data_IF_685575478551
#
_entry.id   IF_685575478551
#
_cell.length_a   1.000
_cell.length_b   1.000
_cell.length_c   1.000
_cell.angle_alpha   90.00
_cell.angle_beta   90.00
_cell.angle_gamma   90.00
#
_symmetry.space_group_name_H-M   'P 1'
#
loop_
_entity.id
_entity.type
_entity.pdbx_description
1 polymer ?
#
# COMPACT_ATOMS: atom_id res chain seq x y z
N UNK A 1 -0.55 -19.96 -17.30
CA UNK A 1 -0.06 -19.23 -15.72
C UNK A 1 0.70 -20.35 -15.32
N UNK A 2 2.05 -20.21 -15.63
CA UNK A 2 2.53 -21.20 -14.89
C UNK A 2 3.60 -21.10 -13.81
N UNK A 3 3.22 -21.41 -12.41
CA UNK A 3 4.04 -21.22 -11.33
C UNK A 3 4.29 -22.02 -11.17
N UNK A 4 5.57 -22.25 -10.37
CA UNK A 4 6.22 -22.86 -10.16
C UNK A 4 6.34 -23.43 -8.38
N UNK A 5 4.88 -23.60 -8.61
CA UNK A 5 4.67 -23.97 -7.05
C UNK A 5 4.88 -25.98 -6.81
N UNK A 6 6.09 -25.47 -6.12
CA UNK A 6 6.41 -27.38 -5.42
C UNK A 6 5.41 -28.51 -5.26
N UNK A 7 4.44 -28.39 -5.61
CA UNK A 7 3.08 -29.73 -5.13
C UNK A 7 3.16 -30.48 -5.89
N UNK A 8 3.96 -31.75 -5.40
CA UNK A 8 3.58 -32.99 -5.74
C UNK A 8 2.72 -33.67 -5.24
N UNK A 9 1.29 -33.06 -5.74
CA UNK A 9 -0.12 -33.88 -4.90
C UNK A 9 -1.55 -33.59 -6.41
N UNK A 10 -1.40 -34.78 -6.93
CA UNK A 10 -2.16 -35.26 -7.90
C UNK A 10 -3.11 -34.42 -8.72
N UNK A 11 -2.57 -33.89 -9.53
CA UNK A 11 -3.59 -33.47 -10.48
C UNK A 11 -3.61 -34.57 -11.83
N UNK A 12 -4.44 -35.74 -11.45
CA UNK A 12 -4.85 -36.15 -12.71
C UNK A 12 -5.70 -35.70 -13.53
N UNK A 13 -5.40 -35.90 -14.86
CA UNK A 13 -6.55 -35.81 -16.05
C UNK A 13 -7.37 -34.15 -16.57
N UNK A 14 -6.22 -33.45 -16.52
CA UNK A 14 -6.11 -31.96 -17.54
C UNK A 14 -5.35 -32.96 -18.94
N UNK A 15 -5.29 -34.21 -19.36
CA UNK A 15 -4.45 -34.47 -20.36
C UNK A 15 -5.36 -34.76 -21.91
N UNK A 16 -6.45 -33.90 -21.82
CA UNK A 16 -7.32 -33.76 -23.52
C UNK A 16 -7.18 -32.05 -23.07
N UNK A 17 -6.32 -31.38 -23.24
CA UNK A 17 -6.82 -29.97 -23.85
C UNK A 17 -6.88 -30.20 -25.94
N UNK A 18 -7.97 -30.02 -26.27
CA UNK A 18 -7.97 -30.82 -27.81
C UNK A 18 -6.79 -30.28 -28.66
N UNK A 19 -6.56 -30.80 -29.58
CA UNK A 19 -5.43 -30.46 -29.86
C UNK A 19 -5.34 -29.18 -30.60
N UNK A 20 -6.03 -28.59 -30.97
CA UNK A 20 -6.79 -26.92 -31.09
C UNK A 20 -6.21 -25.86 -29.96
N UNK A 21 -6.33 -26.78 -28.43
CA UNK A 21 -5.62 -25.51 -27.37
C UNK A 21 -3.90 -25.38 -27.24
N UNK A 22 -3.87 -26.76 -27.69
CA UNK A 22 -2.23 -26.41 -27.86
C UNK A 22 -1.72 -25.76 -28.98
N UNK A 23 -2.23 -25.89 -30.23
CA UNK A 23 -2.39 -25.08 -30.90
C UNK A 23 -2.01 -23.76 -30.94
N UNK A 24 -3.23 -22.97 -30.25
CA UNK A 24 -3.39 -21.60 -30.07
C UNK A 24 -2.15 -21.18 -28.98
N UNK A 25 -2.08 -22.12 -27.81
CA UNK A 25 -1.00 -22.01 -26.79
C UNK A 25 0.53 -21.21 -27.54
N UNK A 26 0.83 -22.65 -28.73
CA UNK A 26 2.02 -22.56 -29.10
C UNK A 26 1.90 -21.12 -30.22
N UNK A 27 0.65 -20.92 -31.03
CA UNK A 27 0.74 -19.56 -32.11
C UNK A 27 0.64 -17.92 -30.98
N UNK A 28 0.36 -18.00 -29.98
CA UNK A 28 0.35 -16.74 -28.60
C UNK A 28 1.47 -16.49 -28.11
N UNK A 29 2.66 -15.76 -28.50
CA UNK A 29 3.85 -15.68 -27.43
C UNK A 29 3.65 -15.28 -26.20
N UNK A 30 2.54 -13.83 -25.88
CA UNK A 30 2.53 -13.70 -25.05
C UNK A 30 1.57 -14.47 -23.93
N UNK A 31 1.45 -15.58 -24.23
CA UNK A 31 0.97 -16.83 -23.13
C UNK A 31 2.40 -17.20 -22.45
N UNK A 32 3.25 -16.98 -22.87
CA UNK A 32 4.59 -17.88 -22.06
C UNK A 32 5.66 -16.32 -21.92
N UNK A 33 4.94 -15.24 -22.49
CA UNK A 33 5.84 -13.80 -21.58
C UNK A 33 5.83 -13.44 -20.09
N UNK A 34 5.25 -14.02 -19.39
CA UNK A 34 5.08 -14.30 -17.75
C UNK A 34 5.35 -15.19 -17.42
N UNK A 35 6.69 -14.79 -16.59
CA UNK A 35 7.63 -16.03 -16.17
C UNK A 35 7.91 -15.60 -14.77
N UNK A 36 7.73 -16.82 -13.73
CA UNK A 36 7.84 -16.53 -12.03
C UNK A 36 9.03 -17.62 -12.28
N UNK A 37 9.89 -17.14 -11.38
CA UNK A 37 11.07 -18.04 -10.42
C UNK A 37 10.73 -18.20 -9.27
N UNK A 38 10.81 -19.11 -8.69
CA UNK A 38 10.82 -19.29 -7.12
C UNK A 38 12.00 -19.77 -6.60
N UNK A 39 13.02 -19.11 -5.70
CA UNK A 39 13.68 -20.06 -4.84
C UNK A 39 13.93 -20.30 -3.88
N UNK A 40 12.42 -20.06 -2.93
CA UNK A 40 12.26 -20.36 -1.31
C UNK A 40 12.73 -21.55 -0.85
N UNK A 41 13.34 -21.32 0.33
CA UNK A 41 13.82 -22.82 1.05
C UNK A 41 12.94 -24.12 0.81
N UNK A 42 11.40 -23.18 1.30
CA UNK A 42 10.26 -24.14 1.22
C UNK A 42 10.11 -25.46 0.30
N UNK A 43 10.39 -25.25 -0.90
CA UNK A 43 11.18 -26.02 -1.97
C UNK A 43 12.08 -27.31 -1.69
N UNK A 44 11.72 -28.80 -1.39
CA UNK A 44 12.37 -29.37 -1.01
C UNK A 44 13.61 -29.34 -2.30
N UNK A 45 14.80 -28.92 -1.82
CA UNK A 45 15.86 -28.79 -3.38
C UNK A 45 16.30 -29.94 -3.51
N UNK A 46 16.52 -30.89 -2.30
CA UNK A 46 17.75 -32.00 -2.57
C UNK A 46 17.12 -32.59 -3.96
N UNK A 47 15.98 -32.40 -4.12
CA UNK A 47 15.18 -33.64 -5.76
C UNK A 47 15.51 -33.18 -6.48
N UNK A 48 15.53 -31.56 -6.84
CA UNK A 48 15.04 -30.91 -7.86
C UNK A 48 16.38 -31.03 -8.68
N UNK A 49 15.99 -31.48 -10.03
CA UNK A 49 16.73 -31.30 -11.45
C UNK A 49 16.53 -29.85 -12.18
N UNK A 50 17.46 -28.86 -11.39
CA UNK A 50 17.83 -27.70 -11.85
C UNK A 50 18.26 -27.59 -13.45
N UNK A 51 18.85 -28.05 -14.11
CA UNK A 51 19.21 -28.38 -15.70
C UNK A 51 17.97 -28.82 -16.57
N UNK A 52 17.01 -29.36 -16.07
CA UNK A 52 15.62 -29.22 -16.93
C UNK A 52 14.77 -28.10 -16.39
N UNK A 53 15.13 -27.83 -15.10
CA UNK A 53 14.11 -26.16 -15.14
C UNK A 53 14.88 -25.05 -16.11
N UNK A 54 15.91 -24.96 -15.57
CA UNK A 54 16.95 -23.96 -16.74
C UNK A 54 16.51 -24.69 -18.33
N UNK A 55 16.56 -25.24 -18.84
CA UNK A 55 15.93 -25.65 -20.41
C UNK A 55 14.77 -25.47 -20.58
N UNK A 56 13.34 -25.69 -19.39
CA UNK A 56 12.22 -25.32 -19.49
C UNK A 56 12.24 -23.33 -19.35
N UNK A 57 12.76 -23.53 -18.75
CA UNK A 57 12.88 -21.36 -18.47
C UNK A 57 13.44 -21.10 -20.19
N UNK A 58 14.30 -21.53 -20.73
CA UNK A 58 14.74 -21.33 -22.09
C UNK A 58 13.93 -21.66 -22.97
N UNK A 59 13.25 -22.96 -23.04
CA UNK A 59 12.06 -23.13 -24.37
C UNK A 59 10.94 -21.73 -24.09
N UNK A 60 10.44 -21.56 -22.58
CA UNK A 60 9.33 -20.68 -22.74
C UNK A 60 9.98 -19.39 -22.76
N UNK A 61 10.72 -18.77 -22.96
CA UNK A 61 12.09 -17.90 -23.71
C UNK A 61 11.89 -17.44 -25.06
N UNK A 62 12.24 -18.54 -25.19
CA UNK A 62 12.04 -19.48 -27.19
C UNK A 62 10.60 -18.75 -27.64
N UNK A 63 9.27 -19.21 -26.57
CA UNK A 63 8.18 -19.53 -27.30
C UNK A 63 7.71 -18.04 -27.31
N UNK A 64 8.08 -17.20 -26.29
CA UNK A 64 7.57 -16.10 -25.90
C UNK A 64 7.78 -14.80 -27.10
N UNK A 65 8.87 -15.32 -27.81
CA UNK A 65 9.42 -14.91 -29.02
C UNK A 65 9.93 -13.09 -28.81
N UNK A 66 8.91 -12.18 -29.38
CA UNK A 66 9.39 -11.06 -29.10
C UNK A 66 8.43 -10.56 -28.05
N UNK A 67 7.77 -10.77 -27.31
CA UNK A 67 6.44 -10.41 -26.82
C UNK A 67 7.18 -9.73 -25.53
N UNK A 68 6.65 -8.81 -24.81
CA UNK A 68 6.97 -7.91 -23.54
C UNK A 68 7.16 -8.93 -22.41
N UNK A 69 8.01 -8.73 -21.52
CA UNK A 69 8.26 -10.00 -20.65
C UNK A 69 7.50 -9.63 -19.57
N UNK A 70 6.58 -10.14 -18.73
CA UNK A 70 6.73 -9.66 -17.18
C UNK A 70 7.36 -11.11 -16.38
N UNK A 71 8.57 -10.47 -15.88
CA UNK A 71 9.67 -11.76 -14.71
C UNK A 71 9.08 -11.23 -13.35
N UNK A 72 8.86 -12.29 -12.73
CA UNK A 72 8.70 -12.44 -11.12
C UNK A 72 9.76 -13.29 -10.70
N UNK A 73 11.07 -12.76 -9.43
CA UNK A 73 12.35 -13.28 -9.45
C UNK A 73 11.91 -13.31 -7.71
N UNK A 74 12.15 -14.41 -7.24
CA UNK A 74 11.75 -14.28 -5.66
C UNK A 74 12.95 -15.59 -5.26
N UNK A 75 14.03 -14.87 -4.11
CA UNK A 75 14.68 -15.29 -3.78
C UNK A 75 14.78 -15.10 -2.00
N UNK A 76 14.23 -16.11 -1.76
CA UNK A 76 14.07 -15.75 0.17
C UNK A 76 15.49 -16.62 0.49
N UNK A 77 16.24 -15.40 1.10
CA UNK A 77 17.38 -15.80 2.16
C UNK A 77 17.15 -16.08 3.64
N UNK A 78 17.59 -17.19 4.39
CA UNK A 78 17.26 -17.14 6.24
C UNK A 78 18.43 -16.60 6.48
N UNK A 79 18.90 -15.51 6.26
CA UNK A 79 20.07 -14.60 6.47
C UNK A 79 21.65 -14.63 6.47
N UNK A 80 22.06 -16.41 6.70
CA UNK A 80 23.39 -16.52 6.56
C UNK A 80 23.35 -16.96 5.14
N UNK A 81 22.30 -17.54 4.08
CA UNK A 81 22.89 -17.73 2.66
C UNK A 81 23.59 -16.97 1.70
N UNK A 82 24.40 -17.25 1.33
CA UNK A 82 25.26 -16.81 -0.14
C UNK A 82 24.16 -17.15 -1.13
N UNK A 83 24.51 -16.53 -2.02
CA UNK A 83 23.47 -16.22 -3.08
C UNK A 83 23.79 -17.87 -4.10
N UNK A 84 23.24 -19.00 -3.98
CA UNK A 84 23.74 -19.54 -4.81
C UNK A 84 23.28 -19.68 -6.04
N UNK A 85 24.48 -20.47 -7.06
CA UNK A 85 24.62 -20.26 -8.59
C UNK A 85 23.78 -20.87 -9.09
N UNK A 86 22.85 -20.91 -8.80
CA UNK A 86 21.72 -21.20 -9.40
C UNK A 86 20.54 -19.72 -9.47
N UNK A 87 20.71 -18.91 -8.94
CA UNK A 87 19.95 -17.84 -8.81
C UNK A 87 20.81 -17.08 -9.92
N UNK A 88 22.39 -17.02 -9.94
CA UNK A 88 23.02 -16.32 -10.85
C UNK A 88 22.35 -16.93 -12.25
N UNK A 89 22.55 -18.00 -12.20
CA UNK A 89 22.19 -19.00 -13.78
C UNK A 89 20.88 -18.67 -13.71
N UNK A 90 19.97 -18.58 -13.31
CA UNK A 90 18.71 -17.95 -13.57
C UNK A 90 18.63 -16.67 -14.13
N UNK A 91 19.15 -15.92 -13.63
CA UNK A 91 19.34 -14.32 -13.86
C UNK A 91 20.34 -13.93 -15.23
N UNK A 92 21.44 -15.17 -15.46
CA UNK A 92 21.83 -15.08 -17.01
C UNK A 92 20.85 -15.19 -18.21
N UNK A 93 20.28 -16.78 -17.76
CA UNK A 93 19.14 -16.93 -18.61
C UNK A 93 18.23 -15.59 -19.24
N UNK A 94 17.84 -15.43 -17.94
CA UNK A 94 16.60 -14.14 -18.23
C UNK A 94 17.67 -12.71 -18.71
N UNK A 95 18.46 -12.41 -18.08
CA UNK A 95 19.58 -11.32 -18.71
C UNK A 95 19.36 -11.05 -20.12
N UNK A 96 19.80 -12.44 -20.70
CA UNK A 96 20.07 -11.94 -22.34
C UNK A 96 18.37 -11.85 -22.56
N UNK A 97 17.35 -11.93 -22.50
CA UNK A 97 15.96 -11.04 -22.58
C UNK A 97 15.95 -9.72 -21.79
N UNK A 98 16.53 -8.99 -21.26
CA UNK A 98 15.96 -7.77 -20.54
C UNK A 98 16.06 -7.22 -21.59
N UNK A 99 16.06 -6.66 -22.26
CA UNK A 99 15.64 -5.43 -23.51
C UNK A 99 13.98 -5.34 -23.62
N UNK A 100 13.80 -6.94 -23.48
CA UNK A 100 11.85 -7.42 -23.89
C UNK A 100 11.10 -7.01 -22.27
N UNK A 101 12.09 -7.37 -21.28
CA UNK A 101 11.41 -6.66 -19.62
C UNK A 101 10.19 -5.69 -19.61
N UNK A 102 8.81 -5.48 -19.83
CA UNK A 102 8.11 -4.75 -19.36
C UNK A 102 7.98 -4.56 -18.20
N UNK A 103 7.71 -5.64 -17.14
CA UNK A 103 7.71 -5.78 -15.82
C UNK A 103 8.55 -6.77 -14.84
N UNK A 104 8.71 -5.87 -13.89
CA UNK A 104 10.06 -6.91 -12.63
C UNK A 104 9.49 -6.80 -11.66
N UNK A 105 9.13 -7.51 -11.18
CA UNK A 105 9.02 -8.48 -9.78
C UNK A 105 10.27 -8.73 -9.02
N UNK A 106 10.70 -8.21 -8.52
CA UNK A 106 12.17 -8.77 -7.92
C UNK A 106 12.16 -8.62 -5.90
N UNK A 107 11.93 -10.06 -5.59
CA UNK A 107 12.42 -10.42 -4.17
C UNK A 107 13.82 -10.89 -3.99
N UNK A 108 14.73 -10.13 -3.19
CA UNK A 108 16.37 -10.99 -3.54
C UNK A 108 16.77 -9.85 -2.34
N UNK A 109 18.55 -10.35 -2.12
CA UNK A 109 19.32 -9.83 -1.36
C UNK A 109 19.92 -8.89 -2.48
N UNK A 110 20.59 -8.07 -2.51
CA UNK A 110 21.50 -6.92 -2.64
C UNK A 110 22.11 -7.12 -3.98
N UNK A 111 23.17 -8.18 -3.99
CA UNK A 111 24.32 -8.82 -4.93
C UNK A 111 23.04 -9.22 -6.19
N UNK A 112 21.99 -9.90 -6.19
CA UNK A 112 21.40 -10.12 -7.56
C UNK A 112 20.70 -8.89 -8.30
N UNK A 113 20.72 -7.58 -7.60
CA UNK A 113 19.78 -6.39 -8.17
C UNK A 113 21.29 -5.92 -9.01
N UNK A 114 22.42 -5.78 -8.16
CA UNK A 114 23.69 -5.74 -8.83
C UNK A 114 24.03 -6.40 -10.05
N UNK A 115 24.31 -7.68 -10.16
CA UNK A 115 24.33 -8.45 -10.97
C UNK A 115 23.42 -8.32 -12.78
N UNK A 116 22.34 -7.88 -12.21
CA UNK A 116 21.70 -7.48 -13.43
C UNK A 116 22.16 -6.52 -13.93
N UNK A 117 22.81 -5.64 -14.29
CA UNK A 117 22.99 -4.65 -15.09
C UNK A 117 22.09 -3.97 -15.71
N UNK A 118 22.81 -2.75 -16.83
CA UNK A 118 21.54 -1.49 -16.91
C UNK A 118 21.15 -1.56 -18.40
N UNK A 119 20.64 -2.68 -18.71
CA UNK A 119 19.93 -3.77 -19.60
C UNK A 119 18.36 -3.13 -19.96
N UNK A 120 17.96 -2.56 -19.72
CA UNK A 120 16.34 -2.58 -18.96
C UNK A 120 15.14 -1.13 -20.35
N UNK A 121 15.70 -2.01 -21.89
CA UNK A 121 14.80 -0.39 -22.34
C UNK A 121 13.28 -0.16 -22.44
N UNK A 122 12.94 -1.78 -22.14
CA UNK A 122 11.23 -1.73 -22.09
C UNK A 122 10.80 -2.19 -20.43
N UNK A 123 11.46 -1.39 -20.03
CA UNK A 123 11.04 -1.52 -18.48
C UNK A 123 10.23 -0.46 -18.13
N UNK A 124 8.99 -0.66 -17.40
CA UNK A 124 8.38 0.23 -17.50
C UNK A 124 7.64 0.32 -15.62
N UNK A 125 7.04 -0.96 -15.29
CA UNK A 125 7.36 -0.96 -13.79
C UNK A 125 8.39 -1.81 -13.44
N UNK A 126 8.45 -1.41 -11.87
CA UNK A 126 9.64 -2.17 -10.77
C UNK A 126 8.82 -2.07 -9.45
N UNK A 127 8.70 -3.41 -9.51
CA UNK A 127 8.79 -3.83 -7.75
C UNK A 127 9.87 -4.78 -6.67
N UNK A 128 10.29 -3.71 -6.13
CA UNK A 128 11.66 -4.87 -5.49
C UNK A 128 11.59 -5.07 -4.06
N UNK A 129 11.81 -5.57 -3.60
CA UNK A 129 12.16 -6.18 -2.23
C UNK A 129 13.53 -6.31 -1.90
N UNK A 130 14.24 -6.20 -1.55
CA UNK A 130 15.59 -6.03 -1.11
C UNK A 130 16.09 -6.29 0.25
N UNK A 131 16.39 -7.39 0.62
CA UNK A 131 16.72 -7.88 2.07
C UNK A 131 17.99 -7.16 2.24
N UNK A 132 18.21 -6.87 3.73
CA UNK A 132 19.20 -6.69 4.55
C UNK A 132 20.09 -7.42 4.67
N UNK A 133 21.24 -7.21 3.81
CA UNK A 133 22.70 -7.75 4.25
C UNK A 133 23.02 -7.37 5.34
N UNK A 134 24.15 -8.40 6.24
CA UNK A 134 25.04 -8.38 6.86
C UNK A 134 25.98 -6.75 6.12
N UNK A 135 25.51 -5.80 7.17
CA UNK A 135 26.73 -4.47 7.40
C UNK A 135 27.69 -4.54 6.63
N UNK A 136 27.67 -4.37 4.98
CA UNK A 136 28.46 -3.81 4.22
C UNK A 136 27.58 -2.84 3.48
N UNK A 137 28.39 -1.85 3.99
CA UNK A 137 27.95 -0.50 3.05
C UNK A 137 28.27 -0.43 1.29
N UNK A 138 27.35 -1.20 0.85
CA UNK A 138 28.01 -1.35 -0.72
C UNK A 138 26.41 -0.65 -1.09
N UNK A 139 26.97 0.62 -1.61
CA UNK A 139 26.36 1.53 -2.38
C UNK A 139 25.69 1.62 -4.07
N UNK A 140 24.33 1.35 -4.04
CA UNK A 140 23.70 1.48 -5.31
C UNK A 140 23.54 -0.05 -5.96
N UNK A 141 22.82 -0.93 -5.32
CA UNK A 141 22.12 -2.03 -5.51
C UNK A 141 21.07 -1.79 -6.64
N UNK A 142 20.31 -1.00 -6.21
CA UNK A 142 19.15 -0.23 -7.30
C UNK A 142 19.63 0.55 -8.46
N UNK A 143 20.89 1.43 -8.27
CA UNK A 143 21.53 2.40 -9.39
C UNK A 143 21.26 1.72 -10.82
N UNK A 144 21.40 0.14 -10.67
CA UNK A 144 21.10 -0.66 -12.44
C UNK A 144 19.71 -0.06 -12.66
N UNK A 145 18.86 0.33 -12.02
CA UNK A 145 17.53 0.88 -12.91
C UNK A 145 17.61 2.52 -12.75
N UNK A 146 18.28 3.48 -12.82
CA UNK A 146 18.26 4.29 -13.27
C UNK A 146 18.95 5.05 -14.37
N UNK A 147 19.05 4.09 -15.14
CA UNK A 147 19.35 4.23 -16.64
C UNK A 147 17.78 3.74 -17.45
N UNK A 148 16.92 3.41 -16.85
CA UNK A 148 15.45 2.70 -17.42
C UNK A 148 14.79 3.80 -18.17
N UNK A 149 15.01 4.28 -19.38
CA UNK A 149 14.51 5.35 -20.04
C UNK A 149 12.95 5.20 -20.06
N UNK A 150 12.28 4.39 -19.63
CA UNK A 150 10.81 4.27 -19.58
C UNK A 150 10.37 3.83 -18.59
N UNK A 151 10.84 3.85 -17.41
CA UNK A 151 10.44 3.37 -15.56
C UNK A 151 9.50 4.21 -15.80
N UNK A 152 8.29 3.97 -15.55
CA UNK A 152 7.32 4.89 -15.22
C UNK A 152 7.01 4.50 -13.55
N UNK A 153 6.72 3.21 -13.18
CA UNK A 153 6.15 2.78 -11.93
C UNK A 153 7.17 1.93 -11.33
N UNK A 154 7.78 2.71 -9.99
CA UNK A 154 8.30 1.89 -9.09
C UNK A 154 7.99 1.83 -8.05
N UNK A 155 7.82 0.33 -7.33
CA UNK A 155 7.90 0.36 -5.51
C UNK A 155 9.01 -0.26 -5.28
N UNK A 156 9.91 -0.19 -4.22
CA UNK A 156 10.96 -0.41 -3.41
C UNK A 156 10.42 -0.73 -1.80
N UNK A 157 10.70 -1.77 -1.63
CA UNK A 157 10.57 -2.18 -0.41
C UNK A 157 12.38 -2.65 0.12
N UNK A 158 12.61 -1.84 1.44
CA UNK A 158 13.62 -2.65 1.58
C UNK A 158 13.68 -3.33 3.10
N UNK A 159 13.92 -4.63 3.42
CA UNK A 159 14.09 -4.91 5.28
C UNK A 159 14.51 -3.62 6.27
N UNK A 160 13.90 -3.63 7.36
CA UNK A 160 13.98 -3.12 8.28
C UNK A 160 15.28 -2.86 8.84
N UNK A 161 16.39 -3.15 8.26
CA UNK A 161 17.56 -3.89 8.74
C UNK A 161 19.04 -3.14 8.06
N UNK A 162 18.71 -2.81 6.94
CA UNK A 162 19.67 -2.60 5.75
C UNK A 162 21.02 -1.32 5.90
N UNK A 163 21.86 -1.30 5.75
CA UNK A 163 22.83 -0.04 5.08
C UNK A 163 22.47 1.09 4.62
N UNK A 164 22.87 2.05 4.29
CA UNK A 164 23.33 3.02 3.99
C UNK A 164 22.99 3.27 2.91
N UNK A 165 22.25 2.21 1.82
CA UNK A 165 22.20 2.82 0.25
C UNK A 165 21.47 3.73 0.11
N UNK A 166 22.11 4.50 -1.16
CA UNK A 166 21.25 5.13 -2.10
C UNK A 166 20.52 4.60 -2.72
N UNK A 167 19.16 5.14 -3.17
CA UNK A 167 18.20 4.52 -4.06
C UNK A 167 18.24 5.57 -5.44
N UNK A 168 18.62 5.24 -6.53
CA UNK A 168 18.60 5.79 -7.60
C UNK A 168 17.30 5.06 -8.76
N UNK A 169 17.10 6.15 -8.93
CA UNK A 169 15.75 5.65 -9.86
C UNK A 169 15.71 6.90 -10.89
N UNK A 170 15.09 6.68 -12.26
CA UNK A 170 14.73 7.84 -13.05
C UNK A 170 14.07 9.44 -12.57
N UNK A 171 14.55 10.67 -13.36
CA UNK A 171 13.88 11.62 -13.26
C UNK A 171 12.26 11.81 -13.70
N UNK A 172 11.95 10.88 -14.61
CA UNK A 172 10.58 10.72 -15.13
C UNK A 172 9.61 9.24 -14.37
N UNK A 173 9.96 9.03 -13.28
CA UNK A 173 8.68 8.23 -12.70
C UNK A 173 7.35 8.71 -12.17
N UNK A 174 6.42 8.31 -12.92
CA UNK A 174 4.48 8.72 -12.61
C UNK A 174 4.61 8.08 -11.05
N UNK A 175 4.69 7.23 -10.65
CA UNK A 175 4.26 6.34 -9.90
C UNK A 175 5.60 6.03 -8.98
N UNK A 176 5.27 6.35 -7.61
CA UNK A 176 6.66 5.82 -6.76
C UNK A 176 5.70 5.08 -5.47
N UNK A 177 6.14 4.18 -4.70
CA UNK A 177 5.74 3.36 -3.85
C UNK A 177 7.23 3.22 -2.75
N UNK A 178 7.56 3.25 -1.72
CA UNK A 178 8.66 3.05 -0.83
C UNK A 178 8.26 2.41 0.22
N UNK A 179 8.80 1.86 0.92
CA UNK A 179 8.57 1.23 2.70
C UNK A 179 10.20 1.07 3.05
N UNK A 180 9.87 1.53 4.10
CA UNK A 180 11.08 2.04 5.16
C UNK A 180 11.70 3.51 4.77
N UNK A 181 12.67 3.32 5.90
CA UNK A 181 13.71 4.39 6.22
C UNK A 181 13.70 6.06 4.92
N UNK A 182 12.78 6.76 5.20
CA UNK A 182 12.11 7.56 4.58
C UNK A 182 13.08 8.68 4.02
N UNK A 183 14.60 8.82 4.57
CA UNK A 183 15.58 9.47 4.06
C UNK A 183 16.23 8.96 2.49
N UNK A 184 16.11 8.15 2.65
CA UNK A 184 16.44 7.39 1.20
C UNK A 184 16.32 7.54 -0.01
N UNK A 185 14.49 7.85 0.09
CA UNK A 185 13.68 7.82 -0.73
C UNK A 185 13.30 9.32 -0.88
N UNK A 186 14.28 10.01 -0.62
CA UNK A 186 14.12 12.31 -0.57
C UNK A 186 14.57 12.01 -1.67
N UNK A 187 16.04 11.28 -1.89
CA UNK A 187 16.47 11.69 -3.83
C UNK A 187 15.76 11.67 -4.50
N UNK A 188 15.27 10.16 -4.51
CA UNK A 188 14.40 9.61 -5.82
C UNK A 188 12.68 10.69 -5.70
N UNK A 189 12.32 11.39 -5.06
CA UNK A 189 11.51 12.35 -4.84
C UNK A 189 12.06 13.62 -5.45
N UNK A 190 13.62 13.75 -5.17
CA UNK A 190 13.59 15.04 -5.53
C UNK A 190 14.32 14.95 -6.82
N UNK A 191 14.34 13.96 -7.48
CA UNK A 191 15.03 13.42 -9.12
C UNK A 191 13.21 13.43 -10.19
N UNK A 192 12.81 12.63 -9.23
CA UNK A 192 11.31 12.97 -9.99
C UNK A 192 10.23 13.82 -9.52
N UNK A 193 10.47 15.10 -9.13
CA UNK A 193 10.18 16.52 -8.60
C UNK A 193 9.10 16.33 -10.13
N UNK A 194 9.55 17.00 -10.87
CA UNK A 194 8.84 17.20 -12.36
C UNK A 194 7.83 16.34 -12.81
N UNK A 195 7.93 15.30 -12.24
CA UNK A 195 6.93 13.83 -13.11
C UNK A 195 5.88 13.17 -12.21
N UNK A 196 6.21 13.25 -11.12
CA UNK A 196 5.70 12.13 -10.09
C UNK A 196 4.18 13.15 -9.74
N UNK A 197 3.36 11.92 -10.20
CA UNK A 197 1.30 12.02 -9.95
C UNK A 197 1.19 11.01 -8.33
N UNK A 198 1.22 10.42 -8.30
CA UNK A 198 1.26 9.61 -7.48
C UNK A 198 2.60 8.79 -6.28
N UNK A 199 2.60 8.96 -4.87
CA UNK A 199 3.86 8.83 -4.29
C UNK A 199 2.87 7.74 -2.65
N UNK A 200 3.87 6.52 -2.57
CA UNK A 200 3.17 6.11 -1.85
C UNK A 200 4.47 5.97 -0.42
N UNK A 201 4.63 6.20 0.79
CA UNK A 201 5.57 6.19 1.96
C UNK A 201 5.07 5.54 2.76
N UNK A 202 5.75 4.09 3.03
CA UNK A 202 5.57 3.85 4.38
C UNK A 202 7.03 3.60 5.34
N UNK A 203 6.63 3.97 6.01
CA UNK A 203 8.13 4.40 7.62
C UNK A 203 7.71 3.31 8.74
N UNK A 204 8.51 2.52 8.68
CA UNK A 204 8.35 1.95 10.03
C UNK A 204 8.08 2.58 11.21
N UNK A 205 8.84 3.37 11.40
CA UNK A 205 9.42 3.95 12.57
C UNK A 205 9.26 5.43 12.08
N UNK A 206 8.88 6.05 13.13
CA UNK A 206 8.51 7.82 12.63
C UNK A 206 9.49 8.66 13.96
N UNK A 207 10.21 7.43 14.97
CA UNK A 207 11.58 8.01 15.60
C UNK A 207 12.04 9.02 15.43
N UNK A 208 12.50 8.78 14.07
CA UNK A 208 13.77 8.94 13.29
C UNK A 208 13.50 10.74 12.56
N UNK A 209 13.91 11.83 13.78
CA UNK A 209 13.60 13.16 12.85
C UNK A 209 14.15 13.61 11.82
N UNK A 210 13.18 14.05 10.87
CA UNK A 210 13.96 15.19 9.87
C UNK A 210 15.25 15.84 10.26
N UNK A 211 16.24 16.02 9.21
CA UNK A 211 17.42 17.15 9.98
C UNK A 211 16.47 18.57 9.80
N UNK A 212 16.99 18.92 10.69
CA UNK A 212 16.49 20.29 10.84
C UNK A 212 16.15 21.56 9.65
N UNK A 213 16.61 21.14 8.63
CA UNK A 213 17.20 21.54 7.61
C UNK A 213 17.29 20.91 6.31
N UNK A 214 16.37 20.05 6.46
CA UNK A 214 16.14 19.41 5.44
C UNK A 214 15.12 20.58 3.96
N UNK A 215 15.65 20.45 3.47
CA UNK A 215 15.73 21.57 1.99
C UNK A 215 14.31 21.13 1.25
N UNK A 216 13.07 21.84 1.34
CA UNK A 216 11.86 21.31 0.84
C UNK A 216 11.66 20.60 -0.94
N UNK A 217 11.52 19.87 -0.73
CA UNK A 217 11.34 18.84 -2.30
C UNK A 217 9.84 19.61 -3.10
N UNK A 218 10.25 20.22 -3.84
CA UNK A 218 8.89 21.05 -4.41
C UNK A 218 8.42 19.62 -5.59
N UNK A 219 7.10 19.10 -5.39
CA UNK A 219 6.36 18.21 -6.27
C UNK A 219 5.38 18.40 -6.67
N UNK A 220 5.37 19.70 -8.00
CA UNK A 220 4.09 20.53 -8.39
C UNK A 220 2.94 19.73 -8.86
N UNK A 221 3.41 18.77 -9.56
CA UNK A 221 1.89 17.91 -10.09
C UNK A 221 2.10 16.38 -9.54
N UNK A 222 2.22 16.64 -7.89
CA UNK A 222 1.58 15.41 -7.13
C UNK A 222 0.19 15.29 -6.79
N UNK A 223 -0.63 14.83 -7.13
CA UNK A 223 -2.11 14.67 -7.13
C UNK A 223 -2.40 13.98 -5.73
N UNK A 224 -1.61 12.32 -5.50
CA UNK A 224 -2.05 11.90 -4.32
C UNK A 224 -0.68 11.16 -3.46
N UNK A 225 -1.15 11.45 -2.20
CA UNK A 225 0.07 11.39 -1.48
C UNK A 225 -0.35 10.47 -0.22
N UNK A 226 0.09 9.07 0.15
CA UNK A 226 0.12 7.93 1.03
C UNK A 226 1.23 8.47 1.92
N UNK A 227 0.96 8.54 3.09
CA UNK A 227 2.38 8.79 4.35
C UNK A 227 2.11 7.97 5.14
N UNK A 228 2.53 7.10 5.93
CA UNK A 228 2.30 6.23 7.05
C UNK A 228 2.49 6.98 8.72
N UNK A 229 3.35 8.38 8.05
CA UNK A 229 3.90 8.83 9.42
C UNK A 229 3.97 10.40 8.77
N UNK A 230 3.34 11.21 9.15
CA UNK A 230 3.43 12.75 8.71
C UNK A 230 4.30 14.02 9.14
N UNK A 231 5.67 13.53 9.16
CA UNK A 231 6.95 13.96 9.59
C UNK A 231 7.52 14.21 8.34
N UNK A 232 7.20 13.42 7.35
CA UNK A 232 7.80 14.00 5.62
C UNK A 232 7.41 14.87 5.36
N UNK A 233 5.89 15.35 5.72
CA UNK A 233 5.17 16.24 4.88
C UNK A 233 6.15 17.68 5.06
N UNK A 234 6.65 17.67 6.34
CA UNK A 234 7.27 19.08 6.33
C UNK A 234 8.54 19.50 5.51
N UNK A 235 9.40 18.22 4.71
CA UNK A 235 9.78 18.24 3.73
C UNK A 235 9.65 18.60 2.02
N UNK A 236 8.11 18.47 2.22
CA UNK A 236 7.06 18.21 0.91
C UNK A 236 6.73 19.76 0.62
N UNK A 237 6.77 20.14 -0.69
CA UNK A 237 6.03 20.90 -1.25
C UNK A 237 5.16 20.46 -2.31
N UNK A 238 3.63 20.32 -2.31
CA UNK A 238 3.08 20.03 -3.28
C UNK A 238 1.74 20.49 -3.50
N UNK A 239 1.75 21.86 -4.35
CA UNK A 239 0.79 22.84 -4.27
C UNK A 239 -0.49 22.13 -5.36
N UNK A 240 -0.49 21.15 -6.19
CA UNK A 240 -1.56 20.30 -6.93
C UNK A 240 -2.20 19.22 -6.33
N UNK A 241 -1.62 19.23 -5.03
CA UNK A 241 -2.27 17.65 -4.17
C UNK A 241 -3.42 17.64 -3.91
N UNK A 242 -4.00 16.79 -4.58
CA UNK A 242 -5.66 16.33 -4.26
C UNK A 242 -6.04 15.56 -3.00
N UNK A 243 -5.47 14.76 -2.75
CA UNK A 243 -5.98 13.34 -2.03
C UNK A 243 -4.76 13.42 -1.29
N UNK A 244 -4.81 13.24 0.07
CA UNK A 244 -3.79 12.58 1.35
C UNK A 244 -4.19 11.49 1.84
N UNK A 245 -3.20 10.66 2.16
CA UNK A 245 -3.79 9.31 3.10
C UNK A 245 -2.65 9.61 4.34
N UNK A 246 -3.11 9.72 5.31
CA UNK A 246 -2.25 9.52 6.72
C UNK A 246 -2.12 8.61 7.94
N UNK A 247 -1.59 7.70 7.58
CA UNK A 247 -2.03 6.68 8.46
C UNK A 247 -2.16 7.08 10.47
N UNK A 248 -0.78 7.86 10.20
CA UNK A 248 -0.40 8.23 12.18
C UNK A 248 0.15 9.96 12.03
N UNK A 249 -1.33 10.77 11.86
CA UNK A 249 -0.73 12.09 12.30
C UNK A 249 0.28 12.29 14.03
N UNK A 250 0.26 13.66 13.03
CA UNK A 250 1.34 14.32 14.06
C UNK A 250 1.51 15.79 13.51
N UNK A 251 2.14 16.79 14.62
CA UNK A 251 1.93 18.03 14.55
C UNK A 251 2.30 18.68 12.95
N UNK A 252 3.18 17.77 12.47
CA UNK A 252 3.42 18.36 11.01
C UNK A 252 2.55 18.12 10.24
N UNK A 253 1.54 17.32 10.47
CA UNK A 253 0.20 17.56 9.07
C UNK A 253 -0.78 18.71 9.59
N UNK A 254 -1.03 19.01 10.47
CA UNK A 254 -1.41 20.52 10.92
C UNK A 254 -0.94 21.82 9.88
N UNK A 255 0.68 21.33 10.10
CA UNK A 255 1.21 22.45 9.03
C UNK A 255 1.37 22.36 7.80
N UNK A 256 1.43 21.38 7.59
CA UNK A 256 1.24 20.93 6.03
C UNK A 256 -0.25 21.36 5.64
N UNK A 257 -1.41 20.49 6.16
CA UNK A 257 -2.94 21.12 6.15
C UNK A 257 -2.90 22.77 5.98
N UNK A 258 -2.24 23.32 6.67
CA UNK A 258 -2.42 25.03 6.66
C UNK A 258 -2.00 25.48 5.24
N UNK A 259 -1.13 24.47 4.51
CA UNK A 259 -0.34 25.26 2.79
C UNK A 259 -1.06 24.54 2.02
N UNK A 260 -2.27 23.48 2.04
CA UNK A 260 -2.65 22.89 1.04
C UNK A 260 -3.79 23.66 0.99
N UNK A 261 -4.81 23.93 -0.08
CA UNK A 261 -5.03 24.88 -0.79
C UNK A 261 -6.54 23.78 -1.77
N UNK A 262 -5.82 22.86 -2.23
CA UNK A 262 -6.24 21.93 -3.55
C UNK A 262 -7.01 20.68 -3.23
N UNK A 263 -6.47 20.75 -1.37
CA UNK A 263 -7.10 19.55 -1.01
C UNK A 263 -8.39 18.90 -1.22
N UNK A 264 -9.24 17.85 -1.78
CA UNK A 264 -10.21 17.41 -2.06
C UNK A 264 -10.64 16.41 -1.12
N UNK A 265 -9.85 15.61 -0.58
CA UNK A 265 -9.75 14.54 -0.09
C UNK A 265 -8.78 14.34 1.21
N UNK A 266 -9.09 14.03 2.23
CA UNK A 266 -8.18 13.27 3.45
C UNK A 266 -8.63 11.98 3.89
N UNK A 267 -7.98 11.33 3.96
CA UNK A 267 -7.78 10.31 5.29
C UNK A 267 -6.94 10.25 6.24
N UNK A 268 -6.90 9.96 7.70
CA UNK A 268 -6.65 10.08 8.91
C UNK A 268 -6.49 8.59 8.87
N UNK A 269 -5.77 7.94 9.51
CA UNK A 269 -5.20 6.83 10.64
C UNK A 269 -5.31 6.86 12.07
N UNK A 270 -5.51 5.62 12.63
CA UNK A 270 -4.24 5.46 14.44
C UNK A 270 -4.44 7.11 15.07
N UNK A 271 -5.22 8.01 15.29
CA UNK A 271 -5.17 8.96 15.64
C UNK A 271 -4.79 8.65 17.07
N UNK A 272 -3.90 8.98 17.80
CA UNK A 272 -3.62 8.91 18.77
C UNK A 272 -4.42 9.24 20.41
N UNK A 273 -4.85 10.70 20.01
CA UNK A 273 -5.66 11.13 21.26
C UNK A 273 -6.85 11.63 20.69
N UNK A 274 -7.94 12.40 21.57
CA UNK A 274 -9.24 13.07 21.38
C UNK A 274 -8.71 14.42 20.94
N UNK A 275 -7.60 15.29 21.60
CA UNK A 275 -6.90 15.84 21.22
C UNK A 275 -6.66 16.51 19.96
N UNK A 276 -5.66 15.21 18.72
CA UNK A 276 -5.78 15.37 18.01
C UNK A 276 -6.42 15.19 16.77
N UNK A 277 -8.11 14.44 17.23
CA UNK A 277 -8.64 14.71 16.40
C UNK A 277 -9.36 15.73 16.10
N UNK A 278 -10.00 16.80 17.50
CA UNK A 278 -9.88 17.86 17.55
C UNK A 278 -9.22 18.96 16.70
N UNK A 279 -8.23 19.06 16.85
CA UNK A 279 -7.27 19.58 16.78
C UNK A 279 -7.15 19.88 14.49
N UNK A 280 -7.31 18.29 14.74
CA UNK A 280 -7.32 17.75 12.95
C UNK A 280 -8.57 18.93 12.56
N UNK A 281 -9.84 18.42 12.57
CA UNK A 281 -11.26 18.87 12.79
C UNK A 281 -11.39 20.33 12.20
N UNK A 282 -10.52 21.21 13.50
CA UNK A 282 -10.51 22.78 13.36
C UNK A 282 -9.24 23.18 12.12
N UNK A 283 -8.62 22.77 11.54
CA UNK A 283 -7.65 22.66 10.48
C UNK A 283 -8.49 22.52 9.06
N UNK A 284 -9.64 21.65 9.35
CA UNK A 284 -10.36 21.42 7.56
C UNK A 284 -11.33 22.26 7.11
N UNK A 285 -11.03 23.03 6.91
CA UNK A 285 -12.19 24.42 6.70
C UNK A 285 -13.23 23.94 4.86
N UNK A 286 -12.22 23.37 4.31
CA UNK A 286 -12.85 23.68 2.69
C UNK A 286 -12.62 22.14 2.15
N UNK A 287 -12.63 20.81 3.13
CA UNK A 287 -12.19 19.57 2.71
C UNK A 287 -13.95 18.51 2.53
N UNK A 288 -13.97 18.22 1.15
CA UNK A 288 -15.39 17.93 0.67
C UNK A 288 -15.35 16.27 1.09
N UNK A 289 -14.24 15.31 1.10
CA UNK A 289 -14.09 14.24 1.71
C UNK A 289 -12.83 14.13 2.81
N UNK A 290 -13.41 13.30 4.05
CA UNK A 290 -12.93 13.37 5.21
C UNK A 290 -13.25 11.73 5.25
N UNK A 291 -12.13 11.06 5.66
CA UNK A 291 -11.75 9.66 6.26
C UNK A 291 -11.37 9.50 7.42
N UNK A 292 -11.73 9.08 8.43
CA UNK A 292 -11.34 8.82 9.63
C UNK A 292 -11.24 7.75 10.25
N UNK A 293 -10.28 7.12 10.91
CA UNK A 293 -9.62 6.00 11.72
C UNK A 293 -9.61 6.38 13.02
N UNK A 294 -11.19 5.81 13.80
CA UNK A 294 -11.18 6.72 15.35
C UNK A 294 -11.00 5.34 16.00
N UNK A 295 -10.06 5.32 16.81
CA UNK A 295 -9.99 3.91 17.92
C UNK A 295 -11.44 4.24 18.69
N UNK A 296 -11.56 3.00 19.35
CA UNK A 296 -13.35 3.16 19.68
C UNK A 296 -13.58 3.92 20.80
N UNK A 297 -12.14 3.98 21.98
CA UNK A 297 -12.43 4.77 23.24
C UNK A 297 -12.43 6.50 22.88
N UNK A 298 -11.54 6.99 21.53
CA UNK A 298 -12.28 8.16 21.18
C UNK A 298 -13.64 8.39 20.90
N UNK A 299 -14.40 8.03 20.73
CA UNK A 299 -15.40 7.64 19.48
C UNK A 299 -16.42 9.01 20.07
N UNK A 300 -16.47 8.71 21.48
CA UNK A 300 -17.13 9.57 22.14
C UNK A 300 -17.19 11.16 21.89
N UNK A 301 -15.64 11.48 21.92
CA UNK A 301 -15.25 12.66 22.29
C UNK A 301 -14.98 13.31 20.74
N UNK A 302 -14.49 12.18 19.13
CA UNK A 302 -14.81 12.67 18.44
C UNK A 302 -16.41 13.09 17.63
N UNK A 303 -17.02 12.28 18.25
CA UNK A 303 -18.96 12.57 18.04
C UNK A 303 -19.36 13.44 18.33
N UNK A 304 -19.01 14.24 19.39
CA UNK A 304 -19.08 15.64 20.48
C UNK A 304 -18.63 16.58 20.00
N UNK A 305 -17.05 16.49 19.01
CA UNK A 305 -16.19 17.70 18.48
C UNK A 305 -16.97 17.95 17.26
N UNK A 306 -17.89 16.93 16.34
CA UNK A 306 -18.43 16.69 15.12
C UNK A 306 -19.96 17.38 15.44
N UNK A 307 -20.47 17.01 16.73
CA UNK A 307 -21.82 17.48 17.07
C UNK A 307 -21.76 19.01 16.83
N UNK A 308 -22.90 19.88 16.50
CA UNK A 308 -22.83 21.30 16.49
C UNK A 308 -22.72 21.55 18.05
N UNK A 309 -22.09 22.54 18.46
CA UNK A 309 -22.23 23.35 19.73
C UNK A 309 -23.84 23.77 19.95
N UNK A 310 -24.09 23.96 21.23
CA UNK A 310 -25.59 24.20 21.23
C UNK A 310 -25.84 25.57 21.15
N UNK A 311 -24.93 26.22 20.23
CA UNK A 311 -25.15 28.01 20.04
C UNK A 311 -25.23 27.94 18.54
N UNK A 312 -24.89 29.51 18.03
CA UNK A 312 -24.47 29.78 16.92
C UNK A 312 -23.35 29.52 16.19
N UNK A 313 -22.91 28.74 16.31
CA UNK A 313 -21.29 28.45 16.37
C UNK A 313 -21.32 27.57 14.54
N UNK A 314 -20.19 28.06 14.17
CA UNK A 314 -20.38 27.85 12.84
C UNK A 314 -19.97 26.16 12.72
N UNK A 315 -20.42 25.75 11.51
CA UNK A 315 -20.71 24.29 11.12
C UNK A 315 -18.85 23.95 11.28
N UNK A 316 -18.40 22.38 11.98
CA UNK A 316 -17.01 22.49 12.24
C UNK A 316 -16.30 22.06 10.29
N UNK A 317 -17.08 21.57 9.55
CA UNK A 317 -16.61 21.50 8.22
C UNK A 317 -17.94 21.54 7.35
N UNK A 318 -17.73 22.86 6.62
CA UNK A 318 -18.90 23.77 6.10
C UNK A 318 -19.23 23.21 4.60
N UNK A 319 -18.14 22.79 4.51
CA UNK A 319 -17.73 21.89 3.32
C UNK A 319 -17.78 20.18 2.74
N UNK A 320 -17.96 19.94 3.39
CA UNK A 320 -18.14 18.50 3.97
C UNK A 320 -19.12 17.65 2.96
N UNK A 321 -18.87 16.99 1.97
CA UNK A 321 -20.27 16.18 1.14
C UNK A 321 -19.91 14.87 1.82
N UNK A 322 -18.90 14.22 1.59
CA UNK A 322 -18.52 12.46 2.11
C UNK A 322 -17.66 12.20 3.45
N UNK A 323 -18.45 11.39 4.54
CA UNK A 323 -17.85 11.18 5.49
C UNK A 323 -17.51 9.91 5.98
N UNK A 324 -16.47 9.11 5.82
CA UNK A 324 -16.14 8.08 6.30
C UNK A 324 -15.20 7.97 7.78
N UNK A 325 -16.27 7.18 8.42
CA UNK A 325 -15.44 6.38 9.74
C UNK A 325 -15.51 5.39 9.75
N UNK A 326 -14.00 4.90 9.97
CA UNK A 326 -14.33 3.81 10.73
C UNK A 326 -13.65 3.93 12.49
N UNK A 327 -14.73 3.05 13.06
CA UNK A 327 -14.31 2.57 14.47
C UNK A 327 -13.25 1.51 14.59
N UNK A 328 -12.38 1.57 15.29
CA UNK A 328 -11.06 0.62 15.32
C UNK A 328 -10.65 0.07 16.43
N UNK A 329 -11.04 -1.45 17.64
CA UNK A 329 -10.22 -1.22 18.33
C UNK A 329 -8.90 -1.05 18.44
N UNK A 330 -8.13 -0.47 19.28
CA UNK A 330 -6.90 -0.40 19.60
C UNK A 330 -6.35 -2.04 19.61
N UNK A 331 -4.83 -1.82 18.74
CA UNK A 331 -4.00 -3.01 18.50
C UNK A 331 -3.89 -4.08 19.99
N UNK A 332 -4.37 -3.27 20.90
CA UNK A 332 -4.34 -4.44 22.30
C UNK A 332 -5.47 -5.43 22.38
N UNK A 333 -6.20 -5.42 21.96
CA UNK A 333 -7.85 -6.02 22.10
C UNK A 333 -8.14 -6.47 23.26
N UNK A 334 -7.38 -6.25 24.56
CA UNK A 334 -7.54 -6.63 26.00
C UNK A 334 -8.87 -5.75 26.32
N UNK A 335 -9.06 -4.53 26.25
CA UNK A 335 -10.16 -3.57 26.41
C UNK A 335 -11.00 -3.75 25.48
N UNK A 336 -12.30 -4.21 25.48
CA UNK A 336 -13.13 -4.50 25.13
C UNK A 336 -13.62 -2.46 25.15
N UNK A 337 -13.79 -2.11 24.33
CA UNK A 337 -14.26 -0.37 24.16
C UNK A 337 -15.48 -0.59 24.72
N UNK A 338 -15.85 0.76 25.14
CA UNK A 338 -17.18 0.50 25.82
C UNK A 338 -18.27 0.83 24.50
N UNK A 339 -19.85 0.27 24.33
CA UNK A 339 -20.03 0.66 23.49
C UNK A 339 -20.30 2.08 22.66
N UNK A 340 -20.27 2.31 21.37
CA UNK A 340 -20.61 3.40 20.46
C UNK A 340 -21.84 3.92 21.20
N UNK A 341 -22.40 5.27 21.09
CA UNK A 341 -23.38 5.98 21.73
C UNK A 341 -23.90 6.35 20.17
N UNK A 342 -24.71 5.51 19.88
CA UNK A 342 -25.58 4.97 18.56
C UNK A 342 -26.55 6.69 18.47
N UNK A 343 -27.21 7.09 19.63
CA UNK A 343 -27.91 8.60 19.43
C UNK A 343 -26.75 9.61 19.42
N UNK A 344 -25.96 9.80 20.01
CA UNK A 344 -25.18 11.09 19.56
C UNK A 344 -24.42 10.68 18.28
N UNK A 345 -24.38 9.74 17.70
CA UNK A 345 -23.59 9.05 16.06
C UNK A 345 -24.55 9.53 15.06
N UNK A 346 -26.08 9.63 15.43
CA UNK A 346 -27.05 9.46 14.66
C UNK A 346 -27.46 11.14 15.05
N UNK A 347 -27.36 11.93 16.00
CA UNK A 347 -27.42 13.32 16.41
C UNK A 347 -26.58 14.19 15.36
N UNK A 348 -24.93 14.04 15.76
CA UNK A 348 -24.27 14.49 14.92
C UNK A 348 -24.08 14.27 13.12
N UNK A 349 -24.71 13.13 13.05
CA UNK A 349 -25.19 12.45 11.45
C UNK A 349 -26.22 13.80 10.94
N UNK A 350 -27.43 13.81 11.32
CA UNK A 350 -28.34 14.80 11.17
C UNK A 350 -27.97 15.88 11.30
N UNK A 351 -27.47 16.87 12.43
CA UNK A 351 -26.71 17.69 12.32
C UNK A 351 -25.98 18.18 11.18
N UNK A 352 -24.79 17.45 10.58
CA UNK A 352 -23.55 17.78 9.62
C UNK A 352 -24.68 17.45 8.60
N UNK A 353 -25.53 16.94 7.95
CA UNK A 353 -26.79 16.68 7.01
C UNK A 353 -27.22 18.27 6.57
N UNK A 354 -27.85 18.42 7.93
CA UNK A 354 -29.06 19.80 7.58
C UNK A 354 -28.37 21.16 7.73
N UNK A 355 -26.96 20.82 8.17
CA UNK A 355 -26.17 22.40 7.78
C UNK A 355 -25.01 22.51 7.35
N UNK A 356 -24.54 21.33 6.81
CA UNK A 356 -23.32 21.37 6.21
C UNK A 356 -22.76 20.37 4.48
N UNK A 357 -24.37 20.24 4.04
CA UNK A 357 -24.52 19.57 2.46
C UNK A 357 -23.70 18.53 2.71
N UNK A 358 -23.83 17.75 3.68
CA UNK A 358 -23.37 16.07 3.20
C UNK A 358 -24.12 14.89 2.52
N UNK A 359 -23.46 14.22 1.87
CA UNK A 359 -24.38 13.70 0.41
C UNK A 359 -24.05 12.33 1.21
N UNK A 360 -22.83 11.94 1.54
CA UNK A 360 -22.80 10.36 1.96
C UNK A 360 -22.43 10.57 3.33
N UNK A 361 -22.72 8.97 3.97
CA UNK A 361 -21.82 8.73 4.99
C UNK A 361 -21.78 7.44 5.31
N UNK A 362 -20.29 6.84 5.42
CA UNK A 362 -19.84 5.68 5.41
C UNK A 362 -19.85 5.36 6.65
N UNK A 363 -20.03 4.35 7.56
CA UNK A 363 -20.05 3.55 9.01
C UNK A 363 -19.02 2.76 9.10
N UNK A 364 -18.06 1.94 9.69
CA UNK A 364 -17.48 0.58 9.60
C UNK A 364 -17.04 0.96 10.90
N UNK A 365 -17.88 -0.54 12.03
CA UNK A 365 -17.53 -0.58 13.00
C UNK A 365 -17.69 -2.23 13.17
N UNK A 366 -16.54 -2.79 13.34
CA UNK A 366 -16.14 -4.40 13.55
C UNK A 366 -17.02 -5.26 14.75
N UNK A 367 -17.15 -4.14 15.48
CA UNK A 367 -18.20 -4.41 16.98
C UNK A 367 -19.66 -3.65 17.63
N UNK A 368 -19.93 -3.43 15.94
CA UNK A 368 -21.63 -2.25 16.67
C UNK A 368 -22.49 -3.42 16.16
N UNK A 369 -23.51 -3.69 17.11
CA UNK A 369 -24.57 -4.69 17.19
C UNK A 369 -25.74 -3.02 16.69
N UNK A 370 -26.35 -2.93 15.55
CA UNK A 370 -26.88 -1.50 15.65
C UNK A 370 -28.01 -2.25 16.06
N UNK A 371 -28.82 -0.87 17.21
CA UNK A 371 -29.63 -1.15 17.48
C UNK A 371 -30.89 -1.00 16.11
N UNK A 372 -32.30 -1.34 16.50
CA UNK A 372 -33.42 -1.14 15.69
C UNK A 372 -33.54 -0.06 16.07
N UNK A 373 -33.63 1.34 16.07
CA UNK A 373 -33.65 2.59 16.12
C UNK A 373 -32.97 3.24 15.05
N UNK A 374 -31.64 3.14 15.94
CA UNK A 374 -30.22 3.29 14.58
C UNK A 374 -30.67 3.09 13.34
N UNK A 375 -31.37 1.71 12.91
CA UNK A 375 -31.45 1.11 11.42
C UNK A 375 -32.71 2.09 10.82
N UNK A 376 -33.64 2.21 11.80
CA UNK A 376 -34.62 2.79 11.48
C UNK A 376 -34.13 4.29 10.93
N UNK A 377 -33.87 5.07 11.76
CA UNK A 377 -33.62 6.53 11.79
C UNK A 377 -32.29 6.54 10.23
N UNK A 378 -31.82 5.71 10.04
CA UNK A 378 -30.85 5.82 8.84
C UNK A 378 -31.67 5.27 7.47
N UNK A 379 -32.54 4.86 8.02
CA UNK A 379 -33.50 4.74 6.51
C UNK A 379 -34.47 5.65 6.36
N UNK A 380 -34.57 6.57 7.54
CA UNK A 380 -35.61 7.84 7.13
C UNK A 380 -34.37 8.60 6.37
N UNK A 381 -33.34 8.44 6.99
CA UNK A 381 -32.15 9.94 6.08
C UNK A 381 -32.00 8.83 4.94
N UNK A 382 -32.01 7.66 4.20
CA UNK A 382 -31.96 7.37 3.13
C UNK A 382 -32.97 7.51 2.44
N UNK A 383 -33.84 7.75 2.51
CA UNK A 383 -35.45 7.65 1.58
C UNK A 383 -35.48 9.29 1.41
N UNK A 384 -35.05 10.04 2.23
CA UNK A 384 -34.79 11.77 2.55
C UNK A 384 -33.15 11.89 1.26
N UNK A 385 -32.27 10.94 1.05
CA UNK A 385 -31.30 11.15 -0.19
C UNK A 385 -29.94 11.27 0.41
N UNK A 386 -29.82 10.67 1.68
CA UNK A 386 -28.59 11.19 2.26
C UNK A 386 -28.23 9.06 1.94
N UNK A 387 -27.16 8.79 1.13
CA UNK A 387 -26.77 7.91 0.97
C UNK A 387 -25.84 7.22 2.25
N UNK A 388 -26.28 6.54 2.77
CA UNK A 388 -25.68 6.36 4.25
C UNK A 388 -25.71 4.40 4.24
N UNK A 389 -24.23 4.13 4.45
CA UNK A 389 -23.89 2.76 4.88
C UNK A 389 -23.71 2.32 6.15
N UNK A 390 -23.70 1.43 6.36
CA UNK A 390 -22.77 0.65 7.76
C UNK A 390 -22.37 -0.48 7.35
N UNK A 391 -20.91 -0.53 7.95
CA UNK A 391 -20.51 -2.10 7.16
C UNK A 391 -19.81 -2.46 9.01
N UNK A 392 -20.13 -4.05 8.82
CA UNK A 392 -19.52 -4.32 9.99
C UNK A 392 -18.94 -5.91 9.85
N UNK A 393 -18.56 -5.87 8.43
CA UNK A 393 -17.60 -6.96 8.60
C UNK A 393 -16.12 -6.58 7.86
N UNK A 394 -15.44 -6.78 8.49
CA UNK A 394 -13.77 -6.65 8.26
C UNK A 394 -13.67 -6.49 6.93
N UNK A 395 -13.88 -7.17 5.96
CA UNK A 395 -13.76 -7.16 4.59
C UNK A 395 -14.43 -5.79 3.80
N UNK A 396 -14.77 -5.17 4.66
CA UNK A 396 -15.56 -3.91 4.06
C UNK A 396 -14.81 -2.65 4.52
N UNK A 397 -13.78 -2.81 4.91
CA UNK A 397 -13.00 -1.99 5.45
C UNK A 397 -12.17 -1.63 4.00
N UNK A 398 -11.56 -2.40 3.26
CA UNK A 398 -10.72 -2.09 2.43
C UNK A 398 -11.65 -1.81 1.12
N UNK A 399 -12.64 -1.91 1.40
CA UNK A 399 -13.33 -1.25 0.36
C UNK A 399 -13.74 0.67 0.36
N UNK A 400 -13.80 1.01 1.36
CA UNK A 400 -14.29 1.78 1.64
C UNK A 400 -13.31 2.87 2.12
N UNK A 401 -12.15 2.61 2.74
CA UNK A 401 -11.26 3.47 3.62
C UNK A 401 -9.90 3.10 3.18
N UNK A 402 -9.30 2.29 3.12
CA UNK A 402 -8.16 2.00 2.50
C UNK A 402 -8.16 2.23 0.64
N UNK A 403 -7.19 3.09 0.14
CA UNK A 403 -7.16 2.62 -1.57
C UNK A 403 -6.59 1.19 -1.90
N UNK A 404 -7.26 0.80 -2.60
CA UNK A 404 -6.76 -0.93 -3.01
C UNK A 404 -4.70 -1.03 -3.46
N UNK A 405 -4.58 0.06 -3.01
CA UNK A 405 -2.79 0.16 -3.18
C UNK A 405 -2.15 -0.94 -2.14
N UNK A 406 -2.67 -1.07 -1.09
CA UNK A 406 -2.30 -1.70 0.16
C UNK A 406 -2.36 -2.88 -0.09
N UNK A 407 -3.23 -4.09 -1.17
CA UNK A 407 -3.25 -5.02 -1.66
C UNK A 407 -1.70 -5.71 -2.68
N UNK A 408 -1.01 -5.67 -1.81
CA UNK A 408 -0.13 -6.62 -1.98
C UNK A 408 -0.53 -8.45 -1.54
N UNK A 409 -1.68 -8.74 -1.54
CA UNK A 409 -2.03 -10.28 -1.16
C UNK A 409 -1.09 -11.36 -1.21
N UNK A 410 0.36 -10.80 -1.89
CA UNK A 410 1.05 -11.89 -2.02
C UNK A 410 2.60 -11.94 -0.79
N UNK A 411 2.57 -10.47 -0.40
CA UNK A 411 3.50 -10.31 0.46
C UNK A 411 3.21 -9.98 2.36
N UNK A 412 4.02 -10.77 3.00
CA UNK A 412 3.63 -11.32 4.56
C UNK A 412 3.47 -10.89 5.46
N UNK A 413 3.72 -9.06 5.06
CA UNK A 413 3.82 -8.04 6.21
C UNK A 413 3.29 -6.97 6.08
N UNK A 414 2.33 -6.65 4.99
CA UNK A 414 1.63 -5.21 5.02
C UNK A 414 0.11 -4.67 5.30
N UNK A 415 -0.41 -6.00 5.41
CA UNK A 415 -2.10 -6.16 5.80
C UNK A 415 -2.70 -7.20 6.55
N UNK A 416 -1.83 -8.04 6.56
CA UNK A 416 -1.91 -9.59 7.49
C UNK A 416 -1.77 -9.59 8.50
N UNK A 417 -1.10 -8.22 9.21
CA UNK A 417 -0.13 -8.55 10.77
C UNK A 417 -1.09 -7.74 11.62
N UNK A 418 -2.53 -6.91 10.92
CA UNK A 418 -3.88 -6.19 11.36
C UNK A 418 -4.24 -7.39 11.47
N UNK A 419 -4.62 -8.20 10.52
CA UNK A 419 -5.65 -9.02 10.35
C UNK A 419 -5.71 -10.60 10.99
N UNK A 420 -4.18 -10.60 11.01
CA UNK A 420 -3.78 -11.99 12.00
C UNK A 420 -4.37 -12.04 13.08
N UNK A 421 -3.75 -10.75 13.94
CA UNK A 421 -4.95 -10.23 15.35
C UNK A 421 -5.84 -10.41 15.32
N UNK A 422 -6.41 -10.00 14.49
CA UNK A 422 -7.87 -10.19 14.33
C UNK A 422 -8.60 -11.58 14.27
N UNK A 423 -7.90 -12.24 13.38
CA UNK A 423 -8.33 -14.00 13.27
C UNK A 423 -8.00 -14.73 14.23
N UNK A 424 -6.57 -14.77 15.14
CA UNK A 424 -6.39 -15.39 16.09
C UNK A 424 -7.21 -15.35 17.54
N UNK A 425 -7.83 -13.63 17.47
CA UNK A 425 -8.57 -13.52 18.75
C UNK A 425 -9.79 -14.14 18.38
N UNK A 426 -10.76 -14.20 17.16
CA UNK A 426 -11.89 -14.60 16.87
C UNK A 426 -12.09 -16.34 17.03
N UNK A 427 -10.72 -16.66 16.82
CA UNK A 427 -10.01 -18.37 16.71
C UNK A 427 -10.30 -18.97 18.09
N UNK A 428 -9.70 -18.07 19.19
CA UNK A 428 -9.51 -18.00 20.92
C UNK A 428 -11.14 -17.62 21.56
N UNK A 429 -11.55 -17.11 21.13
CA UNK A 429 -13.17 -16.63 21.48
C UNK A 429 -13.95 -17.85 20.73
N UNK A 430 -13.78 -18.68 19.74
CA UNK A 430 -14.68 -19.82 19.03
C UNK A 430 -14.60 -21.09 20.10
N UNK A 431 -13.41 -21.20 20.87
CA UNK A 431 -12.65 -22.28 21.21
C UNK A 431 -12.75 -22.36 22.80
N UNK A 432 -13.61 -20.99 23.11
CA UNK A 432 -14.16 -21.27 24.78
C UNK A 432 -15.05 -21.34 25.33
#
# INVERSE_FOLDING_TARGET
MTSWKGTSRDHGSSAQSCGRWRSIALFQPSLWAHISLDFSPELDFDEVNFDARFALLEAHLGRSAEAPLTVKFQCYSDGDCITRDEEYRALDILKKHSHRWQTLEMVGPKPLFTYLGNTFSLLRNLDVYVYPETDEDDVGALATFASCPRLQVATVNEGRFGSSSRVLLPDHLRRYKAGNLVMRHLEVLRSASDSLVECVLHVADDSTPLPSHTPRIPLPDLLRLSVSGATILDALDTPALGELYCFRPSPPLYSFLARQKTLRKLVVGEMSSADDITQLLHSLSSIPELGLYVPMEFASDFLKALAPSQGPSPTLLPSLTTLNVGFIPLRDFQVIPAPIDQDLLMQTIEAQWQTGGLRSVNFYCMRMSPSQELLARMRVLRDQGLKIELFTSPRDLDRVMIPRYFDNDDKPYSSQDLWWGIYEAEQQEQNQ
#
